data_IF_005747928358
#
_entry.id   IF_005747928358
#
_cell.length_a   1.000
_cell.length_b   1.000
_cell.length_c   1.000
_cell.angle_alpha   90.00
_cell.angle_beta   90.00
_cell.angle_gamma   90.00
#
_symmetry.space_group_name_H-M   'P 1'
#
loop_
_entity.id
_entity.type
_entity.pdbx_description
1 polymer ?
#
# COMPACT_ATOMS: atom_id res chain seq x y z
N UNK A 1 -30.01 -2.79 -38.84
CA UNK A 1 -30.14 -4.58 -38.05
C UNK A 1 -30.11 -4.00 -36.90
N UNK A 2 -28.85 -3.09 -36.38
CA UNK A 2 -28.32 -3.12 -34.79
C UNK A 2 -29.88 -2.59 -34.12
N UNK A 3 -30.42 -1.72 -34.60
CA UNK A 3 -32.05 -1.19 -34.29
C UNK A 3 -32.47 -2.40 -33.64
N UNK A 4 -32.86 -2.85 -34.02
CA UNK A 4 -33.88 -4.02 -33.41
C UNK A 4 -32.83 -5.06 -32.86
N UNK A 5 -31.87 -5.59 -32.87
CA UNK A 5 -31.20 -5.71 -31.74
C UNK A 5 -30.80 -5.12 -30.33
N UNK A 6 -31.40 -4.09 -30.29
CA UNK A 6 -30.95 -2.95 -28.85
C UNK A 6 -32.12 -2.89 -28.81
N UNK A 7 -33.15 -2.57 -29.57
CA UNK A 7 -34.60 -2.97 -28.83
C UNK A 7 -35.08 -4.44 -28.47
N UNK A 8 -34.46 -5.86 -29.03
CA UNK A 8 -34.60 -6.61 -28.15
C UNK A 8 -33.67 -7.20 -27.28
N UNK A 9 -32.74 -6.35 -27.08
CA UNK A 9 -31.97 -5.86 -25.84
C UNK A 9 -32.49 -5.92 -24.22
N UNK A 10 -32.63 -4.54 -24.88
CA UNK A 10 -34.47 -3.49 -24.15
C UNK A 10 -35.70 -4.63 -23.37
N UNK A 11 -35.89 -5.18 -24.32
CA UNK A 11 -37.57 -6.37 -24.30
C UNK A 11 -36.45 -7.82 -23.54
N UNK A 12 -35.43 -7.77 -22.93
CA UNK A 12 -34.87 -8.86 -22.28
C UNK A 12 -34.06 -10.17 -22.60
N UNK A 13 -33.66 -10.03 -23.98
CA UNK A 13 -33.59 -11.41 -25.25
C UNK A 13 -32.35 -11.40 -24.77
N UNK A 14 -31.64 -12.37 -24.30
CA UNK A 14 -30.55 -12.87 -23.74
C UNK A 14 -29.58 -12.70 -25.33
N UNK A 15 -30.10 -13.32 -25.96
CA UNK A 15 -29.34 -13.69 -27.34
C UNK A 15 -29.18 -12.79 -28.47
N UNK A 16 -30.40 -11.77 -28.42
CA UNK A 16 -29.58 -10.36 -28.66
C UNK A 16 -28.71 -9.61 -28.47
N UNK A 17 -28.65 -9.81 -26.60
CA UNK A 17 -26.92 -9.14 -26.21
C UNK A 17 -25.89 -9.59 -26.22
N UNK A 18 -26.20 -11.27 -26.16
CA UNK A 18 -24.88 -12.16 -26.44
C UNK A 18 -24.36 -11.92 -28.19
N UNK A 19 -25.24 -11.61 -28.98
CA UNK A 19 -25.00 -11.50 -30.62
C UNK A 19 -24.18 -10.26 -30.72
N UNK A 20 -24.72 -8.84 -30.62
CA UNK A 20 -24.22 -7.73 -30.20
C UNK A 20 -22.94 -7.84 -29.39
N UNK A 21 -22.46 -8.56 -28.50
CA UNK A 21 -21.41 -8.50 -27.88
C UNK A 21 -20.29 -9.18 -28.65
N UNK A 22 -20.77 -10.70 -29.06
CA UNK A 22 -20.03 -11.45 -30.81
C UNK A 22 -19.77 -10.15 -31.48
N UNK A 23 -20.51 -9.15 -31.94
CA UNK A 23 -19.80 -8.31 -32.84
C UNK A 23 -19.29 -7.37 -32.77
N UNK A 24 -18.89 -6.78 -31.56
CA UNK A 24 -18.45 -5.80 -30.62
C UNK A 24 -17.38 -6.08 -30.17
N UNK A 25 -17.25 -7.79 -30.26
CA UNK A 25 -15.59 -8.31 -29.91
C UNK A 25 -14.48 -8.24 -30.05
N UNK A 26 -14.35 -7.19 -30.61
CA UNK A 26 -13.08 -7.30 -31.23
C UNK A 26 -12.83 -5.87 -30.77
N UNK A 27 -13.31 -4.99 -30.77
CA UNK A 27 -13.53 -3.67 -30.21
C UNK A 27 -13.28 -3.41 -28.88
N UNK A 28 -13.92 -4.41 -28.05
CA UNK A 28 -13.92 -4.59 -26.63
C UNK A 28 -12.48 -5.29 -26.30
N UNK A 29 -11.99 -6.34 -27.12
CA UNK A 29 -10.74 -6.92 -27.17
C UNK A 29 -9.66 -5.60 -27.58
N UNK A 30 -9.16 -4.78 -28.51
CA UNK A 30 -8.99 -4.08 -28.80
C UNK A 30 -8.55 -2.87 -27.60
N UNK A 31 -9.58 -2.98 -26.71
CA UNK A 31 -9.05 -1.83 -25.92
C UNK A 31 -8.90 -2.24 -24.34
N UNK A 32 -9.21 -3.42 -23.94
CA UNK A 32 -9.19 -4.24 -23.06
C UNK A 32 -7.72 -4.48 -22.86
N UNK A 33 -6.87 -4.99 -23.83
CA UNK A 33 -5.69 -4.89 -24.62
C UNK A 33 -4.61 -3.97 -23.54
N UNK A 34 -5.07 -2.72 -23.80
CA UNK A 34 -4.39 -1.30 -23.15
C UNK A 34 -4.92 -1.31 -22.09
N UNK A 35 -5.65 -1.75 -21.65
CA UNK A 35 -5.66 -1.92 -19.90
C UNK A 35 -4.69 -2.10 -18.86
N UNK A 36 -3.96 -3.21 -19.25
CA UNK A 36 -3.03 -3.97 -18.40
C UNK A 36 -3.28 -4.54 -17.01
N UNK A 37 -5.11 -4.66 -17.06
CA UNK A 37 -5.61 -5.32 -15.83
C UNK A 37 -6.41 -6.67 -16.26
N UNK A 38 -5.98 -7.81 -15.04
CA UNK A 38 -6.83 -8.74 -15.56
C UNK A 38 -8.26 -9.02 -16.30
N UNK A 39 -9.39 -8.28 -15.31
CA UNK A 39 -10.76 -8.60 -16.05
C UNK A 39 -10.90 -6.96 -16.77
N UNK A 40 -10.11 -6.57 -17.63
CA UNK A 40 -10.38 -5.61 -18.65
C UNK A 40 -11.47 -5.57 -19.17
N UNK A 41 -11.55 -7.25 -19.83
CA UNK A 41 -12.58 -7.32 -21.05
C UNK A 41 -13.82 -7.31 -20.19
N UNK A 42 -14.03 -8.38 -18.87
CA UNK A 42 -15.01 -8.63 -18.59
C UNK A 42 -15.74 -7.09 -18.19
N UNK A 43 -14.98 -6.27 -17.23
CA UNK A 43 -15.31 -4.86 -17.43
C UNK A 43 -15.78 -4.32 -18.28
N UNK A 44 -15.10 -4.13 -19.07
CA UNK A 44 -15.63 -3.12 -20.61
C UNK A 44 -17.10 -3.83 -20.94
N UNK A 45 -16.88 -5.12 -21.20
CA UNK A 45 -18.19 -5.76 -21.36
C UNK A 45 -19.63 -5.42 -20.27
N UNK A 46 -19.28 -5.87 -19.15
CA UNK A 46 -20.15 -4.74 -18.47
C UNK A 46 -20.94 -3.96 -18.80
N UNK A 47 -20.22 -2.60 -18.96
CA UNK A 47 -20.24 -1.41 -19.36
C UNK A 47 -21.10 -0.95 -21.27
N UNK A 48 -20.84 -2.28 -21.70
CA UNK A 48 -21.37 -2.30 -22.84
C UNK A 48 -22.83 -2.54 -22.85
N UNK A 49 -22.85 -3.87 -22.11
CA UNK A 49 -23.93 -3.97 -22.07
C UNK A 49 -25.11 -3.28 -21.46
N UNK A 50 -24.15 -2.46 -20.07
CA UNK A 50 -24.98 -1.76 -19.29
C UNK A 50 -25.64 -0.45 -20.67
N UNK A 51 -24.71 0.18 -21.24
CA UNK A 51 -25.34 0.77 -22.38
C UNK A 51 -26.20 0.14 -23.25
N UNK A 52 -26.34 -0.42 -23.80
CA UNK A 52 -26.94 -1.53 -24.52
C UNK A 52 -28.70 -1.44 -23.46
N UNK A 53 -28.80 -1.58 -22.67
CA UNK A 53 -29.56 -1.64 -21.61
C UNK A 53 -30.31 -0.04 -21.76
N UNK A 54 -29.66 1.07 -21.77
CA UNK A 54 -30.16 2.36 -21.11
C UNK A 54 -29.63 3.05 -22.20
N UNK A 55 -29.61 2.86 -23.48
CA UNK A 55 -29.44 4.02 -24.18
C UNK A 55 -30.74 3.94 -24.93
N UNK A 56 -30.95 5.50 -25.39
CA UNK A 56 -32.40 6.04 -25.73
C UNK A 56 -32.64 6.32 -27.08
N UNK A 57 -33.06 5.42 -27.86
CA UNK A 57 -33.13 5.16 -29.11
C UNK A 57 -34.12 5.94 -29.99
N UNK A 58 -34.75 6.88 -29.07
CA UNK A 58 -35.20 7.98 -29.53
C UNK A 58 -34.77 9.66 -29.65
N UNK A 59 -33.83 9.54 -29.13
CA UNK A 59 -32.39 10.75 -29.00
C UNK A 59 -31.81 11.14 -30.40
N UNK A 60 -32.01 10.00 -31.54
CA UNK A 60 -31.23 9.83 -32.57
C UNK A 60 -32.28 10.17 -33.45
N UNK A 61 -32.19 11.39 -34.67
CA UNK A 61 -32.79 11.52 -35.67
C UNK A 61 -33.07 10.60 -36.83
N UNK A 62 -32.10 9.40 -36.81
CA UNK A 62 -31.95 8.59 -37.80
C UNK A 62 -31.07 7.60 -37.18
N UNK A 63 -31.66 6.68 -36.22
CA UNK A 63 -30.32 5.51 -35.63
C UNK A 63 -30.49 4.35 -36.43
N UNK A 64 -29.66 4.29 -37.65
CA UNK A 64 -29.27 3.46 -38.86
C UNK A 64 -28.09 3.30 -38.58
N UNK A 65 -27.71 1.94 -38.67
CA UNK A 65 -26.52 1.41 -38.39
C UNK A 65 -25.35 1.82 -38.49
N UNK A 66 -25.17 2.82 -39.35
CA UNK A 66 -23.69 3.71 -38.98
C UNK A 66 -24.11 4.51 -38.09
N UNK A 67 -24.73 5.23 -37.79
CA UNK A 67 -24.61 6.04 -36.95
C UNK A 67 -24.55 5.19 -35.14
N UNK A 68 -25.46 4.02 -35.12
CA UNK A 68 -25.35 3.40 -34.02
C UNK A 68 -24.03 2.47 -33.66
N UNK A 69 -23.42 2.38 -34.75
CA UNK A 69 -22.06 1.66 -34.84
C UNK A 69 -21.14 2.67 -34.46
N UNK A 70 -21.14 4.02 -34.94
CA UNK A 70 -20.10 5.24 -34.68
C UNK A 70 -20.35 5.76 -32.81
N UNK A 71 -21.71 5.70 -32.50
CA UNK A 71 -21.95 5.82 -30.96
C UNK A 71 -21.32 4.83 -30.37
N UNK A 72 -21.79 3.86 -30.66
CA UNK A 72 -21.17 2.30 -29.53
C UNK A 72 -19.92 2.50 -29.69
N UNK A 73 -19.19 2.61 -30.75
CA UNK A 73 -17.50 2.85 -30.75
C UNK A 73 -16.83 3.87 -30.16
N UNK A 74 -17.56 5.06 -29.78
CA UNK A 74 -17.32 6.14 -29.24
C UNK A 74 -17.29 5.81 -27.94
N UNK A 75 -18.55 5.45 -27.57
CA UNK A 75 -19.12 4.93 -26.13
C UNK A 75 -17.90 4.31 -25.18
N UNK A 76 -17.43 3.01 -25.85
CA UNK A 76 -16.60 1.95 -25.88
C UNK A 76 -14.99 2.23 -25.80
N UNK A 77 -14.67 3.49 -26.14
CA UNK A 77 -13.67 4.36 -26.27
C UNK A 77 -13.72 5.24 -25.16
N UNK A 78 -14.92 5.85 -24.65
CA UNK A 78 -14.72 6.97 -23.21
C UNK A 78 -14.94 5.72 -22.28
N UNK A 79 -15.29 4.24 -22.35
CA UNK A 79 -15.40 3.52 -20.92
C UNK A 79 -13.40 3.05 -20.84
N UNK A 80 -13.36 3.06 -22.04
CA UNK A 80 -11.51 2.30 -21.77
C UNK A 80 -10.95 3.85 -21.02
N UNK A 81 -11.06 4.75 -21.58
CA UNK A 81 -10.56 6.28 -20.57
C UNK A 81 -10.64 6.59 -19.73
N UNK A 82 -12.10 5.95 -18.95
CA UNK A 82 -12.42 6.05 -18.09
C UNK A 82 -11.97 4.99 -17.11
N UNK A 83 -11.84 3.83 -17.04
CA UNK A 83 -11.03 2.69 -16.98
C UNK A 83 -9.14 2.92 -16.50
N UNK A 84 -9.17 3.33 -17.42
CA UNK A 84 -7.51 3.74 -17.52
C UNK A 84 -7.02 5.18 -16.94
N UNK A 85 -8.24 5.84 -16.39
CA UNK A 85 -7.53 6.90 -15.69
C UNK A 85 -7.72 6.36 -14.34
N UNK A 86 -8.31 5.30 -14.10
CA UNK A 86 -8.52 4.64 -12.68
C UNK A 86 -7.90 4.03 -12.24
N UNK A 87 -7.04 3.40 -13.53
CA UNK A 87 -5.89 2.08 -13.05
C UNK A 87 -4.51 3.52 -13.17
N UNK A 88 -4.17 4.69 -13.56
CA UNK A 88 -3.70 5.33 -13.46
C UNK A 88 -3.57 6.01 -12.06
N UNK A 89 -4.74 6.16 -11.30
CA UNK A 89 -4.72 6.61 -10.37
C UNK A 89 -4.56 5.41 -9.33
N UNK A 90 -5.12 4.60 -9.16
CA UNK A 90 -4.56 3.24 -8.66
C UNK A 90 -2.81 2.72 -8.58
N UNK A 91 -2.41 3.18 -9.66
CA UNK A 91 -0.60 2.01 -10.36
C UNK A 91 0.00 2.51 -8.88
N UNK A 92 0.13 3.70 -7.50
CA UNK A 92 1.18 3.94 -7.21
C UNK A 92 0.22 3.32 -5.77
N UNK A 93 -0.83 2.80 -5.21
CA UNK A 93 -1.30 2.14 -4.33
C UNK A 93 -1.05 0.75 -4.25
N UNK A 94 -0.13 0.22 -3.26
CA UNK A 94 0.37 -0.97 -3.55
C UNK A 94 -1.04 -2.21 -2.76
N UNK A 95 -1.50 -2.46 -3.58
CA UNK A 95 -2.50 -3.98 -2.94
C UNK A 95 -1.77 -4.89 -2.01
N UNK A 96 -1.43 -4.70 -0.74
CA UNK A 96 -0.89 -5.37 0.43
C UNK A 96 -1.85 -6.61 0.20
N UNK A 97 -3.16 -7.35 -0.14
CA UNK A 97 -3.95 -8.46 -0.14
C UNK A 97 -3.24 -9.25 -1.30
N UNK A 98 -2.29 -8.64 -2.58
CA UNK A 98 -1.22 -9.57 -3.80
C UNK A 98 -0.58 -9.67 -3.78
N UNK A 99 0.28 -9.27 -2.08
CA UNK A 99 1.33 -9.78 -1.75
C UNK A 99 1.82 -10.74 -0.90
N UNK A 100 2.79 -12.27 -1.25
CA UNK A 100 2.53 -12.99 -0.55
C UNK A 100 3.79 -12.47 0.86
N UNK A 101 3.57 -13.73 2.28
CA UNK A 101 4.21 -13.46 3.06
C UNK A 101 5.45 -13.18 3.18
N UNK A 102 6.16 -13.63 2.30
CA UNK A 102 7.69 -13.28 1.68
C UNK A 102 7.86 -12.00 1.44
N UNK A 103 6.94 -11.66 0.68
CA UNK A 103 7.03 -10.19 0.17
C UNK A 103 6.59 -8.83 1.12
N UNK A 104 5.77 -9.07 1.80
CA UNK A 104 5.20 -8.54 3.05
C UNK A 104 6.55 -8.26 3.92
N UNK A 105 6.86 -9.71 4.81
CA UNK A 105 8.15 -9.37 5.77
C UNK A 105 9.34 -9.24 5.09
N UNK A 106 9.52 -9.16 3.25
CA UNK A 106 10.76 -8.22 2.89
C UNK A 106 10.17 -6.64 3.30
N UNK A 107 9.20 -6.15 3.18
CA UNK A 107 8.53 -4.63 3.27
C UNK A 107 8.76 -4.26 4.91
N UNK A 108 8.18 -4.91 5.46
CA UNK A 108 8.68 -4.78 6.60
C UNK A 108 9.96 -4.62 7.75
N UNK A 109 10.79 -5.74 6.95
CA UNK A 109 12.22 -5.58 7.12
C UNK A 109 12.80 -4.25 6.66
N UNK A 110 12.20 -3.76 5.93
CA UNK A 110 12.83 -2.39 5.19
C UNK A 110 12.03 -0.78 5.94
N UNK A 111 10.98 -1.20 5.88
CA UNK A 111 10.38 -0.36 6.78
C UNK A 111 10.78 -0.53 7.97
N UNK A 112 10.82 -1.12 8.72
CA UNK A 112 11.35 -1.50 10.08
C UNK A 112 12.96 -0.32 10.96
N UNK A 113 11.96 0.78 11.43
CA UNK A 113 12.56 1.40 11.92
C UNK A 113 13.20 1.58 13.65
N UNK A 114 14.15 0.83 13.76
CA UNK A 114 14.75 1.46 15.44
C UNK A 114 14.45 2.59 15.69
N UNK A 115 13.07 3.10 16.61
CA UNK A 115 13.49 4.03 17.50
C UNK A 115 14.77 4.04 18.47
N UNK A 116 15.82 4.63 17.86
CA UNK A 116 16.91 4.33 18.83
C UNK A 116 16.68 5.57 19.97
N UNK A 117 15.65 5.12 20.82
CA UNK A 117 15.61 5.69 22.65
C UNK A 117 17.06 5.50 23.37
N UNK A 118 17.68 5.15 23.14
CA UNK A 118 19.09 5.07 23.31
C UNK A 118 19.59 6.31 24.24
N UNK A 119 18.71 7.34 23.07
CA UNK A 119 19.31 8.62 23.41
C UNK A 119 18.47 9.35 24.42
N UNK A 120 17.42 8.74 24.63
CA UNK A 120 16.12 9.37 25.87
C UNK A 120 17.09 8.61 27.10
N UNK A 121 17.14 7.39 26.94
CA UNK A 121 17.35 6.89 28.49
C UNK A 121 18.87 7.25 28.99
N UNK A 122 19.79 7.92 27.95
CA UNK A 122 21.37 8.21 28.10
C UNK A 122 20.82 10.16 28.94
N UNK A 123 20.12 10.67 28.67
CA UNK A 123 19.44 11.66 29.00
C UNK A 123 18.47 12.07 30.53
N UNK A 124 17.97 10.66 30.76
CA UNK A 124 17.20 10.29 32.24
C UNK A 124 18.54 9.83 32.84
N UNK A 125 19.41 9.02 32.70
CA UNK A 125 20.47 8.68 32.88
C UNK A 125 21.40 9.56 34.08
N UNK A 126 21.59 10.37 33.25
CA UNK A 126 22.44 11.80 33.67
C UNK A 126 21.77 12.63 34.17
N UNK A 127 20.05 12.65 34.39
CA UNK A 127 19.50 13.34 35.28
C UNK A 127 19.67 12.66 36.63
N UNK A 128 19.37 11.19 36.54
CA UNK A 128 19.50 10.59 37.98
C UNK A 128 20.75 10.48 38.93
N UNK A 129 21.78 10.01 37.95
CA UNK A 129 23.27 9.85 38.41
C UNK A 129 23.64 10.71 38.45
N UNK A 130 24.71 10.87 39.34
CA UNK A 130 26.19 11.53 39.20
C UNK A 130 27.31 11.54 38.51
N UNK A 131 28.11 12.74 37.65
CA UNK A 131 29.08 12.13 36.64
C UNK A 131 29.44 10.75 36.85
N UNK A 132 30.27 10.61 38.06
CA UNK A 132 31.10 9.50 38.09
C UNK A 132 29.88 8.21 38.18
N UNK A 133 28.95 8.16 38.51
CA UNK A 133 28.35 7.20 38.31
C UNK A 133 27.99 6.57 36.74
N UNK A 134 27.31 7.93 36.19
CA UNK A 134 26.60 7.75 34.56
C UNK A 134 28.41 7.21 33.90
N UNK A 135 29.43 8.09 33.91
CA UNK A 135 30.63 7.49 33.22
C UNK A 135 30.85 5.65 33.89
N UNK A 136 31.21 5.61 34.90
CA UNK A 136 30.97 4.29 35.30
C UNK A 136 29.65 2.79 34.96
N UNK A 137 28.58 3.30 34.72
CA UNK A 137 27.30 2.46 34.18
C UNK A 137 27.03 2.46 32.67
N UNK A 138 27.67 3.87 32.13
CA UNK A 138 27.88 4.04 30.13
C UNK A 138 28.79 3.59 29.86
N UNK A 139 30.11 2.92 30.49
CA UNK A 139 31.33 2.36 30.42
C UNK A 139 30.83 1.05 30.16
N UNK A 140 30.40 0.60 31.50
CA UNK A 140 30.25 -1.13 31.45
C UNK A 140 29.01 -1.52 30.80
N UNK A 141 27.87 -0.85 30.80
CA UNK A 141 26.76 -1.12 29.74
C UNK A 141 26.65 -0.50 28.65
N UNK A 142 26.86 0.41 27.67
CA UNK A 142 26.89 0.82 26.59
C UNK A 142 28.73 0.93 26.12
N UNK A 143 29.69 1.13 26.76
CA UNK A 143 30.85 0.31 25.69
C UNK A 143 31.49 -0.84 25.89
N UNK A 144 30.03 -1.72 27.31
CA UNK A 144 30.89 -3.23 27.33
C UNK A 144 32.50 -2.69 27.68
N UNK A 145 32.98 -2.03 28.52
CA UNK A 145 34.20 -1.73 28.91
C UNK A 145 34.69 -2.68 30.52
N UNK A 146 35.42 -3.44 30.55
CA UNK A 146 35.33 -4.37 31.58
C UNK A 146 35.41 -3.17 32.75
N UNK A 147 35.22 -3.94 33.88
CA UNK A 147 35.85 -2.48 35.42
C UNK A 147 37.41 -2.39 36.06
N UNK A 148 38.20 -3.30 35.14
CA UNK A 148 39.41 -2.93 35.21
C UNK A 148 39.92 -1.69 34.04
N UNK A 149 39.41 -1.71 33.19
CA UNK A 149 39.61 -0.59 32.33
C UNK A 149 38.83 0.49 32.80
N UNK A 150 37.82 0.78 32.92
CA UNK A 150 37.04 1.88 33.46
C UNK A 150 37.41 2.60 34.86
N UNK A 151 38.26 1.58 36.13
CA UNK A 151 39.16 1.81 36.66
C UNK A 151 40.29 2.91 36.02
N UNK A 152 41.33 2.11 35.15
CA UNK A 152 42.54 2.98 34.74
C UNK A 152 41.33 3.89 34.03
N UNK A 153 40.72 4.82 33.88
CA UNK A 153 40.31 5.60 33.02
C UNK A 153 39.89 6.44 34.18
N UNK A 154 39.77 6.13 34.96
CA UNK A 154 39.13 7.02 36.46
C UNK A 154 40.32 7.37 37.34
N UNK A 155 41.68 6.84 37.61
CA UNK A 155 42.83 6.16 38.28
C UNK A 155 42.16 5.94 39.27
N UNK A 156 41.28 4.96 39.46
CA UNK A 156 40.91 4.81 40.93
C UNK A 156 41.26 3.16 40.81
N UNK A 157 41.17 2.58 41.96
CA UNK A 157 40.51 1.09 41.93
C UNK A 157 39.48 0.02 41.51
N UNK A 158 40.02 -1.33 40.79
CA UNK A 158 38.24 -1.78 41.05
C UNK A 158 37.77 -1.96 41.49
N UNK A 159 37.83 -1.90 43.23
CA UNK A 159 36.97 -2.10 44.30
C UNK A 159 36.33 -0.82 44.35
N UNK A 160 36.51 0.34 43.88
CA UNK A 160 35.69 1.45 43.93
C UNK A 160 34.79 1.45 42.82
N UNK A 161 35.20 1.30 41.76
CA UNK A 161 34.56 0.89 40.58
C UNK A 161 33.13 0.29 40.98
N UNK A 162 33.40 -1.06 41.17
CA UNK A 162 32.36 -1.73 41.52
C UNK A 162 31.37 -0.98 42.77
N UNK A 163 32.27 -0.64 43.83
CA UNK A 163 31.41 0.27 44.80
C UNK A 163 30.47 1.31 43.94
N UNK A 164 31.04 2.20 43.53
CA UNK A 164 30.19 3.42 42.52
C UNK A 164 28.91 2.65 41.66
N UNK A 165 29.06 1.58 40.94
CA UNK A 165 28.24 0.70 40.37
C UNK A 165 27.07 0.64 41.15
N UNK A 166 27.44 -0.46 42.14
CA UNK A 166 26.43 -0.90 43.23
C UNK A 166 25.46 0.00 43.70
N UNK A 167 26.30 1.05 43.74
CA UNK A 167 25.47 2.88 44.13
C UNK A 167 24.66 3.19 42.98
N UNK A 168 25.15 3.65 42.30
CA UNK A 168 24.21 3.53 40.98
C UNK A 168 23.11 2.81 40.65
N UNK A 169 23.49 1.49 40.35
CA UNK A 169 22.14 0.97 40.18
C UNK A 169 21.15 0.48 41.57
N UNK A 170 21.61 0.78 42.12
CA UNK A 170 20.45 1.48 43.68
C UNK A 170 19.41 2.28 43.61
N UNK A 171 20.20 3.22 42.57
CA UNK A 171 19.13 4.49 42.79
C UNK A 171 18.49 4.37 41.35
N UNK A 172 18.96 3.64 40.68
CA UNK A 172 18.08 3.32 39.08
C UNK A 172 17.01 2.19 39.51
N UNK A 173 17.09 1.44 40.51
CA UNK A 173 16.55 0.57 40.83
C UNK A 173 15.21 0.85 41.63
N UNK A 174 15.71 2.08 42.63
CA UNK A 174 14.35 2.44 43.42
C UNK A 174 13.53 3.59 42.43
N UNK A 175 14.51 4.37 40.91
CA UNK A 175 13.35 5.17 40.52
C UNK A 175 12.74 4.13 39.24
N UNK A 176 13.31 3.59 38.99
CA UNK A 176 12.53 2.32 38.07
C UNK A 176 11.56 1.76 37.95
N UNK A 177 11.54 0.58 39.68
CA UNK A 177 10.99 -0.08 40.28
C UNK A 177 10.27 -0.10 41.49
N UNK A 178 10.33 1.24 42.16
CA UNK A 178 8.76 1.50 42.65
C UNK A 178 8.16 2.27 41.90
#
# INVERSE_FOLDING_TARGET
MLYQLIVRVQDGDSNAALELVQKFTALLRKYAYKLYVEDAYENLQCDFLGLLYSIDLNKFSDPNDMVLCEYISKSVYSYYVRHLKEYIKSKNVLNTSALNDTQIYEIEGKLATTEDESNILIDDLKKLLTEKEFIVIYHIYYMEDTGVDVAKTLETSRQNVNQIKKHALTKLRKHFMD
#
